data_IF_766282104335
#
_entry.id   IF_766282104335
#
_cell.length_a   1.000
_cell.length_b   1.000
_cell.length_c   1.000
_cell.angle_alpha   90.00
_cell.angle_beta   90.00
_cell.angle_gamma   90.00
#
_symmetry.space_group_name_H-M   'P 1'
#
loop_
_entity.id
_entity.type
_entity.pdbx_description
1 polymer ?
#
# COMPACT_ATOMS: atom_id res chain seq x y z
N UNK A 1 -5.35 15.26 10.16
CA UNK A 1 -5.77 14.25 9.88
C UNK A 1 -4.49 13.12 9.53
N UNK A 2 -4.63 12.28 10.62
CA UNK A 2 -3.26 10.73 10.04
C UNK A 2 -2.88 11.12 8.51
N UNK A 3 -1.57 11.07 8.23
CA UNK A 3 -0.97 10.51 6.87
C UNK A 3 -0.55 9.14 6.25
N UNK A 4 -0.16 8.87 7.33
CA UNK A 4 0.18 6.84 7.57
C UNK A 4 -1.09 5.85 7.65
N UNK A 5 -1.27 4.99 6.87
CA UNK A 5 -2.72 4.14 7.34
C UNK A 5 -2.34 3.12 6.93
N UNK A 6 -2.66 1.92 7.54
CA UNK A 6 -2.71 0.47 7.43
C UNK A 6 -4.27 0.13 6.68
N UNK A 7 -4.06 -0.44 5.50
CA UNK A 7 -5.51 -1.46 5.00
C UNK A 7 -5.52 -2.78 5.99
N UNK A 8 -6.57 -3.20 6.22
CA UNK A 8 -6.77 -4.46 6.29
C UNK A 8 -6.69 -5.27 5.94
N UNK A 9 -7.27 -5.78 4.29
CA UNK A 9 -6.55 -6.09 3.31
C UNK A 9 -5.83 -5.43 2.42
N UNK A 10 -4.92 -6.76 1.93
CA UNK A 10 -3.92 -6.25 0.73
C UNK A 10 -4.67 -5.32 -0.43
N UNK A 11 -3.67 -5.10 -0.82
CA UNK A 11 -3.88 -4.45 -2.31
C UNK A 11 -2.62 -4.25 -2.82
N UNK A 12 -2.61 -5.42 -4.00
CA UNK A 12 -1.70 -5.82 -4.71
C UNK A 12 -0.54 -6.36 -3.53
N UNK A 13 -0.82 -7.10 -2.40
CA UNK A 13 -0.16 -7.48 -1.53
C UNK A 13 0.47 -6.75 -0.65
N UNK A 14 0.24 -5.65 -0.62
CA UNK A 14 0.70 -4.24 0.24
C UNK A 14 -0.28 -3.81 0.76
N UNK A 15 0.14 -3.78 2.40
CA UNK A 15 -0.98 -3.39 3.60
C UNK A 15 -0.57 -1.31 4.42
N UNK A 16 0.29 -0.99 4.06
CA UNK A 16 0.87 0.16 4.63
C UNK A 16 1.32 1.34 3.83
N UNK A 17 0.43 2.37 3.89
CA UNK A 17 0.33 3.13 2.37
C UNK A 17 0.24 4.97 3.25
N UNK A 18 1.19 6.03 2.68
CA UNK A 18 0.50 7.20 2.90
C UNK A 18 -0.41 7.93 2.42
N UNK A 19 -1.21 8.49 2.44
CA UNK A 19 -2.18 9.73 2.14
C UNK A 19 -1.45 10.92 1.86
N UNK A 20 -1.23 10.84 0.56
CA UNK A 20 -0.58 12.42 -0.50
C UNK A 20 -1.21 13.11 -0.60
N UNK A 21 -1.97 13.59 -0.87
CA UNK A 21 -3.36 14.37 -1.47
C UNK A 21 -4.72 13.82 -1.08
N UNK A 22 -5.37 15.10 -1.08
CA UNK A 22 -6.65 15.37 -0.95
C UNK A 22 -7.52 15.88 -2.00
N UNK A 23 -8.53 15.82 -2.61
CA UNK A 23 -9.08 15.61 -3.93
C UNK A 23 -10.58 15.90 -3.82
N UNK A 24 -10.74 17.37 -3.94
CA UNK A 24 -12.13 17.80 -3.67
C UNK A 24 -12.46 17.52 -5.22
N UNK A 25 -13.67 16.67 -5.01
CA UNK A 25 -14.45 16.83 -6.58
C UNK A 25 -16.11 16.51 -6.03
N UNK A 26 -16.26 17.34 -7.18
CA UNK A 26 -18.02 17.01 -7.06
C UNK A 26 -18.61 17.05 -5.56
N UNK A 27 -18.43 17.62 -4.82
CA UNK A 27 -19.01 17.72 -3.54
C UNK A 27 -18.31 16.86 -2.49
N UNK A 28 -17.64 16.05 -3.03
CA UNK A 28 -16.94 14.93 -2.32
C UNK A 28 -15.16 14.89 -2.18
N UNK A 29 -15.14 14.33 -1.09
CA UNK A 29 -13.37 14.30 -0.63
C UNK A 29 -13.01 12.87 -0.75
N UNK A 30 -11.76 12.97 -1.51
CA UNK A 30 -11.33 12.07 -1.68
C UNK A 30 -9.96 12.14 -1.46
N UNK A 31 -8.93 11.08 -1.19
CA UNK A 31 -7.78 10.82 -0.54
C UNK A 31 -6.69 9.56 -1.72
N UNK A 32 -5.98 10.69 -2.16
CA UNK A 32 -4.88 9.73 -2.87
C UNK A 32 -3.55 8.73 -1.70
N UNK A 33 -3.80 7.76 -1.90
CA UNK A 33 -3.07 6.80 -0.96
C UNK A 33 -1.92 6.16 -1.66
N UNK A 34 -0.72 6.04 -1.63
CA UNK A 34 0.06 5.72 -1.81
C UNK A 34 0.79 4.27 -1.24
N UNK A 35 1.17 3.57 -1.98
CA UNK A 35 2.44 2.37 -0.98
C UNK A 35 3.76 2.87 -0.67
N UNK A 36 3.74 2.55 0.85
CA UNK A 36 5.31 3.11 1.07
C UNK A 36 6.50 1.75 0.64
N UNK A 37 6.01 0.65 -0.20
CA UNK A 37 7.01 0.01 -0.42
C UNK A 37 6.74 0.38 -1.75
N UNK A 38 6.50 0.11 -2.53
CA UNK A 38 5.90 0.79 -3.93
C UNK A 38 4.92 1.77 -4.39
N UNK A 39 5.83 3.22 -4.84
CA UNK A 39 4.97 4.18 -4.88
C UNK A 39 4.56 4.19 -6.56
N UNK A 40 4.49 2.96 -7.23
CA UNK A 40 3.61 3.31 -8.54
C UNK A 40 2.66 2.16 -7.94
N UNK A 41 2.06 1.97 -6.84
CA UNK A 41 0.55 1.30 -6.25
C UNK A 41 0.19 2.81 -5.59
N UNK A 42 -1.31 3.25 -6.24
CA UNK A 42 -1.49 4.05 -5.50
C UNK A 42 -2.93 3.79 -5.90
N UNK A 43 -4.10 4.44 -4.86
CA UNK A 43 -5.67 3.82 -4.85
C UNK A 43 -6.23 5.33 -4.59
N UNK A 44 -7.11 5.95 -5.28
CA UNK A 44 -7.94 7.01 -4.41
C UNK A 44 -9.51 6.03 -4.07
N UNK A 45 -9.47 6.54 -2.55
CA UNK A 45 -10.43 6.19 -1.50
C UNK A 45 -11.59 7.42 -1.18
N UNK A 46 -12.59 7.19 -1.27
CA UNK A 46 -13.66 8.44 -0.80
C UNK A 46 -13.19 8.59 1.18
N UNK A 47 -13.77 9.79 1.30
CA UNK A 47 -13.45 9.92 2.57
C UNK A 47 -14.49 9.11 3.64
N UNK A 48 -15.75 8.86 3.12
CA UNK A 48 -15.82 7.64 3.99
C UNK A 48 -15.53 6.53 3.77
N UNK A 49 -15.22 5.56 3.18
CA UNK A 49 -14.52 4.38 2.96
C UNK A 49 -13.11 4.45 4.20
N UNK A 50 -12.73 5.96 4.06
CA UNK A 50 -11.78 5.74 4.85
C UNK A 50 -11.80 5.69 6.20
N UNK A 51 -12.83 6.77 6.68
CA UNK A 51 -13.00 6.92 8.03
C UNK A 51 -14.31 5.84 8.65
N UNK A 52 -14.85 5.41 7.99
CA UNK A 52 -16.27 4.51 7.86
C UNK A 52 -16.32 3.51 7.82
N UNK A 53 -15.74 2.54 7.27
CA UNK A 53 -15.93 1.14 6.20
C UNK A 53 -15.05 0.39 7.21
N UNK A 54 -14.11 0.72 8.18
CA UNK A 54 -13.58 -0.58 9.30
C UNK A 54 -12.64 -1.03 8.58
N UNK A 55 -12.24 -0.46 7.44
CA UNK A 55 -11.47 -1.14 6.00
C UNK A 55 -9.47 -0.75 6.60
N UNK A 56 -9.77 0.55 6.96
CA UNK A 56 -8.57 1.26 7.24
C UNK A 56 -8.18 1.89 8.31
N UNK A 57 -6.88 1.41 9.32
CA UNK A 57 -6.52 1.47 10.56
C UNK A 57 -5.59 2.59 10.06
N UNK A 58 -5.68 4.10 11.17
CA UNK A 58 -4.79 5.11 11.36
C UNK A 58 -3.55 4.37 11.82
N UNK A 59 -2.28 5.15 10.96
CA UNK A 59 -0.76 4.66 11.72
C UNK A 59 -0.77 3.85 10.76
N UNK A 60 0.64 3.32 10.90
CA UNK A 60 1.07 2.16 10.09
C UNK A 60 1.16 0.93 11.51
N UNK A 61 0.41 -0.42 11.56
CA UNK A 61 0.55 -1.22 12.31
C UNK A 61 2.01 -2.32 11.94
N UNK A 62 2.15 -2.70 13.26
CA UNK A 62 3.14 -3.23 13.47
C UNK A 62 2.90 -5.03 13.24
N UNK A 63 2.91 -5.25 11.66
CA UNK A 63 2.84 -6.69 11.22
C UNK A 63 3.75 -7.12 10.65
N UNK A 64 3.28 -8.69 10.55
CA UNK A 64 4.66 -9.57 10.65
C UNK A 64 4.77 -9.36 9.13
N UNK A 65 6.24 -9.79 8.76
CA UNK A 65 6.63 -8.98 7.12
C UNK A 65 5.90 -9.90 6.33
N UNK A 66 5.11 -11.38 6.93
CA UNK A 66 4.20 -11.56 5.65
C UNK A 66 3.08 -11.41 5.57
N UNK A 67 2.52 -10.78 6.09
CA UNK A 67 1.12 -9.47 6.41
C UNK A 67 1.24 -8.08 5.58
N UNK A 68 2.59 -7.77 5.98
CA UNK A 68 3.20 -6.33 5.52
C UNK A 68 3.32 -6.06 4.00
N UNK A 69 4.26 -7.34 3.47
CA UNK A 69 4.49 -7.62 2.06
C UNK A 69 3.90 -9.28 1.95
N UNK A 70 3.18 -9.31 1.27
CA UNK A 70 2.59 -10.72 0.96
C UNK A 70 3.16 -11.10 -0.61
N UNK A 71 3.12 -12.83 -0.68
CA UNK A 71 3.37 -13.33 -1.90
C UNK A 71 2.63 -12.45 -3.06
N UNK A 72 1.18 -12.20 -2.81
CA UNK A 72 0.70 -11.52 -3.94
C UNK A 72 1.05 -9.85 -4.32
N UNK A 73 2.19 -9.60 -3.87
CA UNK A 73 2.96 -8.32 -4.20
C UNK A 73 4.05 -8.72 -5.41
N UNK A 74 4.99 -9.63 -4.88
CA UNK A 74 6.00 -10.62 -6.26
C UNK A 74 4.92 -11.31 -7.62
N UNK A 75 3.41 -11.26 -7.05
CA UNK A 75 2.73 -12.23 -8.13
C UNK A 75 2.84 -11.09 -9.02
N UNK A 76 2.22 -10.43 -8.41
CA UNK A 76 1.60 -8.62 -9.25
C UNK A 76 2.99 -7.58 -10.05
N UNK A 77 4.01 -7.85 -8.99
CA UNK A 77 5.18 -7.30 -10.12
C UNK A 77 5.52 -8.41 -11.24
N UNK A 78 5.09 -9.68 -11.37
CA UNK A 78 5.70 -10.50 -12.00
C UNK A 78 5.02 -10.46 -13.14
N UNK A 79 3.87 -9.95 -13.02
CA UNK A 79 2.49 -9.88 -14.26
C UNK A 79 3.08 -8.45 -15.00
N UNK A 80 3.31 -7.23 -14.57
CA UNK A 80 3.44 -6.06 -14.84
C UNK A 80 5.33 -5.60 -15.13
N UNK A 81 5.88 -6.42 -14.99
CA UNK A 81 7.35 -6.47 -14.95
C UNK A 81 8.04 -7.16 -16.28
N UNK A 82 9.60 -6.91 -16.81
CA UNK A 82 10.35 -8.00 -16.81
C UNK A 82 10.76 -8.59 -16.56
N UNK A 83 11.91 -10.26 -16.36
CA UNK A 83 12.84 -10.57 -15.77
C UNK A 83 13.14 -9.83 -15.13
N UNK A 84 13.94 -8.57 -15.20
CA UNK A 84 14.94 -7.90 -14.51
C UNK A 84 14.37 -7.64 -13.62
N UNK A 85 12.86 -6.95 -13.79
CA UNK A 85 12.22 -6.19 -12.88
C UNK A 85 12.07 -7.41 -11.64
N UNK A 86 11.52 -9.06 -11.68
CA UNK A 86 11.45 -9.82 -11.01
C UNK A 86 13.05 -9.94 -10.07
N UNK A 87 14.16 -9.88 -10.63
CA UNK A 87 15.35 -10.13 -9.74
C UNK A 87 15.66 -8.56 -9.02
N UNK A 88 15.17 -7.81 -9.13
CA UNK A 88 15.21 -6.75 -8.44
C UNK A 88 13.93 -6.65 -7.52
N UNK A 89 13.07 -7.49 -7.22
CA UNK A 89 11.64 -7.43 -6.67
C UNK A 89 12.83 -8.10 -5.53
N UNK A 90 13.30 -9.63 -5.76
CA UNK A 90 13.75 -10.56 -4.91
C UNK A 90 14.75 -9.67 -3.62
N UNK A 91 15.74 -8.78 -4.58
CA UNK A 91 16.60 -8.05 -4.00
C UNK A 91 16.25 -7.23 -2.96
N UNK A 92 15.05 -6.30 -3.58
CA UNK A 92 14.35 -5.65 -2.49
C UNK A 92 13.79 -6.44 -1.36
N UNK A 93 13.38 -7.38 -1.27
CA UNK A 93 12.51 -8.79 -0.42
C UNK A 93 13.81 -8.68 0.55
N UNK A 94 14.40 -8.83 0.46
CA UNK A 94 15.48 -9.31 1.41
C UNK A 94 16.36 -8.36 1.93
N UNK A 95 16.62 -7.39 1.61
CA UNK A 95 16.86 -5.96 1.63
C UNK A 95 15.58 -5.34 3.17
N UNK A 96 14.55 -5.46 2.41
CA UNK A 96 12.81 -4.84 3.57
C UNK A 96 13.08 -5.40 4.49
N UNK A 97 12.82 -7.40 4.58
CA UNK A 97 13.37 -8.26 5.38
C UNK A 97 14.12 -8.10 6.97
N UNK A 98 15.23 -7.50 5.85
CA UNK A 98 16.43 -7.91 6.89
C UNK A 98 16.54 -6.30 7.85
N UNK A 99 15.80 -5.24 7.44
CA UNK A 99 15.88 -4.15 7.82
C UNK A 99 14.66 -4.11 9.04
N UNK A 100 13.86 -4.83 9.02
CA UNK A 100 12.73 -4.91 10.26
C UNK A 100 13.27 -5.92 10.97
#
# INVERSE_FOLDING_TARGET
MENYWTSNESINGLRHFVLVNKINEQDQINFLMVSVVDVEISLKISNEELLNSGDWNEGWLNLPKSEAITKDYADYKLRNNSIEGIEKIFLRNDSLFSIT
#
